data_IF_491445400114
#
_entry.id   IF_491445400114
#
_cell.length_a   1.000
_cell.length_b   1.000
_cell.length_c   1.000
_cell.angle_alpha   90.00
_cell.angle_beta   90.00
_cell.angle_gamma   90.00
#
_symmetry.space_group_name_H-M   'P 1'
#
loop_
_entity.id
_entity.type
_entity.pdbx_description
1 polymer ?
#
# COMPACT_ATOMS: atom_id res chain seq x y z
N UNK A 1 -51.66 -24.42 21.39
CA UNK A 1 -49.88 -24.85 21.56
C UNK A 1 -49.37 -24.62 22.99
N UNK A 2 -48.81 -25.88 23.28
CA UNK A 2 -49.00 -26.28 24.88
C UNK A 2 -47.29 -25.48 24.84
N UNK A 3 -47.14 -24.74 26.31
CA UNK A 3 -45.85 -24.06 26.64
C UNK A 3 -44.52 -25.05 26.67
N UNK A 4 -44.59 -26.29 26.30
CA UNK A 4 -43.69 -27.57 26.54
C UNK A 4 -43.40 -26.84 24.38
N UNK A 5 -44.31 -26.86 23.42
CA UNK A 5 -43.55 -26.87 21.96
C UNK A 5 -43.53 -25.73 22.11
N UNK A 6 -43.48 -24.81 22.60
CA UNK A 6 -42.90 -22.94 22.60
C UNK A 6 -41.46 -23.69 22.70
N UNK A 7 -41.17 -24.03 23.89
CA UNK A 7 -39.93 -23.81 24.73
C UNK A 7 -38.86 -25.27 23.97
N UNK A 8 -39.27 -25.78 23.04
CA UNK A 8 -38.55 -26.69 22.19
C UNK A 8 -38.55 -26.01 21.08
N UNK A 9 -39.00 -24.88 20.69
CA UNK A 9 -38.87 -24.65 19.33
C UNK A 9 -37.54 -23.32 19.62
N UNK A 10 -38.22 -22.73 20.56
CA UNK A 10 -37.57 -21.50 21.35
C UNK A 10 -35.55 -22.19 21.37
N UNK A 11 -35.28 -23.31 22.16
CA UNK A 11 -34.13 -24.46 21.88
C UNK A 11 -33.56 -24.38 20.67
N UNK A 12 -34.58 -25.10 19.71
CA UNK A 12 -34.22 -25.13 18.62
C UNK A 12 -33.23 -24.12 17.31
N UNK A 13 -34.38 -22.90 17.90
CA UNK A 13 -33.71 -21.78 17.10
C UNK A 13 -32.51 -21.35 17.63
N UNK A 14 -32.32 -21.11 18.67
CA UNK A 14 -30.74 -20.61 19.69
C UNK A 14 -29.89 -22.20 19.01
N UNK A 15 -30.09 -23.25 18.94
CA UNK A 15 -29.32 -23.58 18.60
C UNK A 15 -28.78 -23.70 17.25
N UNK A 16 -29.96 -23.59 16.18
CA UNK A 16 -29.57 -23.10 14.86
C UNK A 16 -29.04 -21.88 14.70
N UNK A 17 -28.80 -20.84 15.56
CA UNK A 17 -27.90 -19.51 15.47
C UNK A 17 -26.79 -19.95 16.08
N UNK A 18 -26.40 -20.76 16.75
CA UNK A 18 -25.05 -21.13 17.52
C UNK A 18 -24.76 -22.00 16.39
N UNK A 19 -25.25 -22.79 15.50
CA UNK A 19 -24.21 -23.66 14.93
C UNK A 19 -23.81 -22.71 13.30
N UNK A 20 -24.40 -21.40 13.01
CA UNK A 20 -24.44 -21.08 11.59
C UNK A 20 -23.56 -19.39 12.37
N UNK A 21 -24.22 -18.62 13.26
CA UNK A 21 -23.32 -17.89 13.94
C UNK A 21 -21.72 -18.10 14.48
N UNK A 22 -21.36 -18.90 15.24
CA UNK A 22 -20.62 -19.22 15.76
C UNK A 22 -19.46 -19.82 14.12
N UNK A 23 -19.75 -20.59 13.59
CA UNK A 23 -18.53 -20.57 12.13
C UNK A 23 -18.12 -19.27 11.60
N UNK A 24 -19.40 -18.30 11.46
CA UNK A 24 -19.06 -17.06 10.93
C UNK A 24 -18.50 -16.38 11.47
N UNK A 25 -18.67 -16.12 12.80
CA UNK A 25 -17.54 -15.38 13.40
C UNK A 25 -16.10 -15.80 13.61
N UNK A 26 -16.14 -17.25 13.58
CA UNK A 26 -14.38 -17.99 13.93
C UNK A 26 -14.41 -17.61 12.19
N UNK A 27 -15.22 -17.81 11.29
CA UNK A 27 -14.45 -17.93 9.53
C UNK A 27 -14.21 -16.30 9.47
N UNK A 28 -14.84 -15.08 9.85
CA UNK A 28 -14.32 -13.75 10.05
C UNK A 28 -13.26 -13.76 10.56
N UNK A 29 -12.80 -14.25 12.15
CA UNK A 29 -11.71 -13.92 12.77
C UNK A 29 -10.78 -14.55 12.36
N UNK A 30 -10.26 -15.51 11.29
CA UNK A 30 -9.74 -16.15 10.14
C UNK A 30 -9.52 -15.63 8.86
N UNK A 31 -10.29 -14.17 8.73
CA UNK A 31 -9.88 -13.15 7.46
C UNK A 31 -9.25 -12.22 8.17
N UNK A 32 -9.65 -11.39 9.22
CA UNK A 32 -9.31 -10.43 9.79
C UNK A 32 -8.27 -10.35 10.50
N UNK A 33 -7.84 -11.82 11.38
CA UNK A 33 -7.18 -11.37 12.08
C UNK A 33 -5.57 -12.01 11.48
N UNK A 34 -4.38 -11.29 10.80
CA UNK A 34 -2.95 -11.70 10.46
C UNK A 34 -2.34 -12.43 11.47
N UNK A 35 -1.56 -13.74 11.08
CA UNK A 35 -0.49 -14.45 11.93
C UNK A 35 0.43 -14.63 11.40
N UNK A 36 1.46 -13.45 11.67
CA UNK A 36 2.12 -12.73 11.09
C UNK A 36 3.36 -13.91 11.75
N UNK A 37 4.45 -14.14 10.53
CA UNK A 37 5.48 -14.73 11.18
C UNK A 37 6.45 -13.74 11.58
N UNK A 38 7.60 -13.69 12.77
CA UNK A 38 8.48 -13.25 13.37
C UNK A 38 9.86 -12.72 11.81
N UNK A 39 10.19 -11.47 11.78
CA UNK A 39 11.43 -11.06 10.71
C UNK A 39 12.89 -12.08 11.05
N UNK A 40 13.50 -12.76 9.77
CA UNK A 40 14.91 -13.23 9.82
C UNK A 40 15.52 -12.06 10.55
N UNK A 41 16.29 -12.53 11.57
CA UNK A 41 17.37 -11.54 12.29
C UNK A 41 18.69 -11.49 10.85
N UNK A 42 18.45 -9.68 10.91
CA UNK A 42 18.94 -9.23 9.92
C UNK A 42 19.08 -9.44 8.56
N UNK A 43 18.29 -9.49 8.18
CA UNK A 43 17.33 -9.12 6.78
C UNK A 43 16.90 -7.87 6.45
N UNK A 44 17.14 -7.96 5.02
CA UNK A 44 17.08 -6.31 4.53
C UNK A 44 15.55 -5.76 4.95
N UNK A 45 14.01 -7.00 5.08
CA UNK A 45 12.69 -6.75 5.29
C UNK A 45 12.95 -6.47 6.59
N UNK A 46 13.61 -6.69 7.80
CA UNK A 46 13.67 -6.93 9.12
C UNK A 46 14.01 -5.11 9.43
N UNK A 47 15.07 -4.78 8.56
CA UNK A 47 16.44 -3.69 8.76
C UNK A 47 14.68 -2.52 8.38
N UNK A 48 13.87 -2.87 7.11
CA UNK A 48 13.31 -1.58 6.62
C UNK A 48 12.26 -1.75 7.39
N UNK A 49 11.90 -2.76 8.10
CA UNK A 49 11.05 -2.62 9.02
C UNK A 49 11.02 -1.89 10.45
N UNK A 50 12.31 -1.70 11.14
CA UNK A 50 12.74 -0.63 11.72
C UNK A 50 12.45 0.63 11.25
N UNK A 51 12.18 1.87 12.39
CA UNK A 51 12.17 3.00 12.81
C UNK A 51 13.06 3.67 11.88
N UNK A 52 12.94 4.38 10.85
CA UNK A 52 14.22 5.54 10.34
C UNK A 52 14.95 6.34 11.10
N UNK A 53 15.66 7.03 10.70
CA UNK A 53 16.59 8.08 11.21
C UNK A 53 15.95 9.57 11.30
N UNK A 54 15.17 9.82 10.69
CA UNK A 54 14.54 11.09 10.59
C UNK A 54 13.43 11.26 12.08
N UNK A 55 13.62 12.23 12.47
CA UNK A 55 12.29 12.88 13.22
C UNK A 55 11.22 13.37 12.47
N UNK A 56 9.85 12.63 12.43
CA UNK A 56 8.74 13.10 11.87
C UNK A 56 7.86 14.35 11.99
N UNK A 57 7.32 15.41 11.43
CA UNK A 57 6.55 16.31 11.69
C UNK A 57 5.07 15.56 10.97
N UNK A 58 3.67 15.62 11.38
CA UNK A 58 2.72 15.41 11.04
C UNK A 58 1.60 16.81 11.04
N UNK A 59 1.11 17.33 9.63
CA UNK A 59 0.13 17.95 10.00
C UNK A 59 -1.16 17.85 9.11
N UNK A 60 -2.10 18.55 8.76
CA UNK A 60 -3.23 18.63 8.50
C UNK A 60 -3.48 19.86 7.64
N UNK A 61 -3.44 19.50 6.47
CA UNK A 61 -4.38 20.26 5.18
C UNK A 61 -5.68 20.08 5.31
N UNK A 62 -6.23 21.73 5.27
CA UNK A 62 -7.76 21.87 5.80
C UNK A 62 -8.07 23.12 4.58
N UNK A 63 -9.21 22.23 4.48
CA UNK A 63 -10.59 23.36 3.26
C UNK A 63 -10.39 24.84 3.51
N UNK A 64 -10.66 25.90 2.96
CA UNK A 64 -11.58 26.76 3.79
C UNK A 64 -12.80 26.55 4.35
N UNK A 65 -13.60 25.66 4.27
CA UNK A 65 -14.96 25.21 5.30
C UNK A 65 -14.12 24.78 5.90
N UNK A 66 -12.85 24.62 6.69
CA UNK A 66 -12.07 23.79 7.81
C UNK A 66 -12.29 22.19 7.71
N UNK A 67 -12.67 21.93 6.55
CA UNK A 67 -12.54 20.38 6.18
C UNK A 67 -11.17 19.73 6.12
N UNK A 68 -10.82 18.90 6.93
CA UNK A 68 -9.76 17.99 6.39
C UNK A 68 -9.34 17.57 4.57
N UNK A 69 -8.06 18.19 4.57
CA UNK A 69 -8.42 17.52 3.03
C UNK A 69 -7.52 16.13 2.74
N UNK A 70 -5.92 16.60 3.36
CA UNK A 70 -4.99 16.25 3.34
C UNK A 70 -4.04 15.81 4.82
N UNK A 71 -3.99 14.91 5.26
CA UNK A 71 -2.56 14.43 6.21
C UNK A 71 -1.24 14.43 5.69
N UNK A 72 0.09 14.96 5.84
CA UNK A 72 1.17 15.35 5.44
C UNK A 72 1.54 14.13 6.76
N UNK A 73 2.93 13.55 6.70
CA UNK A 73 3.39 12.93 7.32
C UNK A 73 5.13 13.16 6.60
N UNK A 74 5.96 14.58 7.70
CA UNK A 74 7.53 14.91 6.71
C UNK A 74 8.29 14.59 7.70
N UNK A 75 9.89 14.29 7.07
CA UNK A 75 10.59 14.49 8.33
C UNK A 75 11.03 16.03 8.16
N UNK A 76 11.39 16.10 9.74
CA UNK A 76 11.98 17.47 9.79
C UNK A 76 12.93 18.00 9.17
N UNK A 77 12.74 19.03 7.79
CA UNK A 77 13.44 19.29 7.02
C UNK A 77 14.83 19.71 7.66
N UNK A 78 15.76 19.44 6.83
CA UNK A 78 16.76 20.08 6.99
C UNK A 78 17.46 20.87 5.77
N UNK A 79 18.47 22.66 6.22
CA UNK A 79 18.65 23.36 5.11
C UNK A 79 18.69 23.27 4.31
N UNK A 80 19.60 22.20 3.43
CA UNK A 80 20.06 21.93 2.12
C UNK A 80 19.47 21.18 1.77
N UNK A 81 18.60 20.34 2.00
CA UNK A 81 17.74 18.99 1.89
C UNK A 81 16.67 18.75 0.93
N UNK A 82 16.43 18.20 0.08
CA UNK A 82 14.74 17.68 -0.50
C UNK A 82 14.64 16.19 -0.28
N UNK A 83 13.20 16.03 -0.61
CA UNK A 83 12.59 14.67 -0.14
C UNK A 83 11.72 14.36 -1.25
N UNK A 84 11.87 12.77 -1.65
CA UNK A 84 11.08 12.11 -2.04
C UNK A 84 9.80 12.10 -1.87
N UNK A 85 8.63 12.37 -2.84
CA UNK A 85 7.22 12.39 -2.25
C UNK A 85 6.71 10.20 -2.44
N UNK A 86 5.68 9.82 -1.44
CA UNK A 86 4.98 9.20 -1.71
C UNK A 86 3.19 9.37 -1.37
N UNK A 87 2.63 9.33 -2.04
CA UNK A 87 1.15 9.39 -2.43
C UNK A 87 0.44 8.47 -1.76
N UNK A 88 -0.17 8.46 -1.10
CA UNK A 88 -1.26 6.97 -0.30
C UNK A 88 -2.86 7.11 -1.00
N UNK A 89 -2.81 5.90 -0.94
CA UNK A 89 -4.52 5.54 -1.89
C UNK A 89 -4.62 4.67 -0.10
N UNK A 90 -6.22 5.12 0.43
CA UNK A 90 -7.04 4.72 1.19
C UNK A 90 -7.64 3.47 0.62
N UNK A 91 -7.82 2.69 1.68
CA UNK A 91 -8.81 1.46 0.94
C UNK A 91 -10.36 2.09 1.35
N UNK A 92 -11.42 1.32 0.97
CA UNK A 92 -12.72 1.75 0.98
C UNK A 92 -13.16 1.72 2.19
N UNK A 93 -13.90 3.38 2.74
CA UNK A 93 -13.98 4.06 3.91
C UNK A 93 -12.88 4.48 4.98
N UNK A 94 -12.19 4.03 4.51
CA UNK A 94 -10.87 4.26 5.27
C UNK A 94 -10.44 6.13 5.33
N UNK A 95 -9.67 6.14 6.24
CA UNK A 95 -8.79 7.51 6.53
C UNK A 95 -7.85 7.80 7.09
N UNK A 96 -6.76 8.55 6.99
CA UNK A 96 -5.25 8.44 7.45
C UNK A 96 -5.25 8.03 8.64
N UNK A 97 -6.01 8.22 9.72
CA UNK A 97 -6.13 7.44 10.64
C UNK A 97 -5.92 5.80 11.07
N UNK A 98 -6.01 5.35 9.54
CA UNK A 98 -6.14 3.83 9.62
C UNK A 98 -4.83 2.98 9.54
N UNK A 99 -3.60 4.41 9.11
CA UNK A 99 -2.36 3.93 8.41
C UNK A 99 -1.21 4.74 8.88
N UNK A 100 -1.85 5.18 9.78
CA UNK A 100 -1.32 6.94 11.03
C UNK A 100 0.22 6.22 11.02
N UNK A 101 0.35 5.15 11.84
CA UNK A 101 1.69 4.17 12.10
C UNK A 101 2.32 4.33 11.12
N UNK A 102 2.12 3.86 9.88
CA UNK A 102 2.62 2.92 8.59
C UNK A 102 3.38 4.29 7.66
N UNK A 103 2.33 5.27 7.72
CA UNK A 103 2.87 6.64 6.95
C UNK A 103 3.74 7.30 7.78
N UNK A 104 3.95 7.68 8.77
CA UNK A 104 4.68 8.09 10.01
C UNK A 104 6.11 7.04 9.63
N UNK A 105 6.04 5.61 9.82
CA UNK A 105 7.60 5.12 9.49
C UNK A 105 7.95 5.70 7.95
N UNK A 106 6.85 5.41 7.30
CA UNK A 106 7.47 5.75 5.99
C UNK A 106 8.38 6.93 5.81
N UNK A 107 7.82 8.18 6.97
CA UNK A 107 8.08 9.59 6.45
C UNK A 107 9.79 9.62 7.45
N UNK A 108 9.65 8.43 8.70
CA UNK A 108 10.77 8.68 9.44
C UNK A 108 12.27 7.65 8.61
N UNK A 109 11.95 7.45 7.19
CA UNK A 109 12.86 6.58 6.14
C UNK A 109 13.14 7.91 5.26
N UNK A 110 12.45 9.61 5.44
CA UNK A 110 13.07 10.51 4.74
C UNK A 110 12.49 10.79 3.43
N UNK A 111 10.93 10.28 3.37
CA UNK A 111 10.05 10.44 2.55
C UNK A 111 8.65 11.71 2.94
N UNK A 112 8.72 12.41 2.21
CA UNK A 112 7.19 13.02 2.53
C UNK A 112 6.21 12.46 2.12
N UNK A 113 4.67 11.89 2.72
CA UNK A 113 3.83 11.53 2.88
C UNK A 113 2.55 11.76 2.94
N UNK A 114 1.69 12.01 1.63
CA UNK A 114 0.43 12.55 1.85
C UNK A 114 -0.55 11.55 1.36
N UNK A 115 -1.52 11.64 2.26
CA UNK A 115 -3.07 10.86 2.32
C UNK A 115 -3.98 11.87 2.40
N UNK A 116 -4.86 11.45 1.36
CA UNK A 116 -6.67 12.37 1.66
C UNK A 116 -7.30 11.63 2.74
N UNK A 117 -8.35 12.62 3.03
CA UNK A 117 -9.46 11.92 3.73
C UNK A 117 -10.42 11.77 2.69
N UNK A 118 -10.03 11.79 1.78
CA UNK A 118 -11.19 10.87 1.01
C UNK A 118 -11.34 9.31 1.21
N UNK A 119 -12.84 8.96 1.20
CA UNK A 119 -12.90 7.82 1.72
C UNK A 119 -13.20 6.90 0.66
N UNK A 120 -12.74 7.29 -1.15
CA UNK A 120 -13.06 6.56 -1.93
C UNK A 120 -11.43 6.92 -2.82
N UNK A 121 -10.82 6.31 -3.21
CA UNK A 121 -9.23 6.36 -4.09
C UNK A 121 -8.95 5.52 -5.01
N UNK A 122 -9.99 4.79 -5.40
CA UNK A 122 -10.20 3.64 -6.36
C UNK A 122 -9.79 4.38 -7.76
N UNK A 123 -10.12 5.54 -8.46
CA UNK A 123 -10.13 6.01 -9.46
C UNK A 123 -9.04 6.80 -9.78
N UNK A 124 -8.00 6.63 -8.62
CA UNK A 124 -6.49 7.42 -8.60
C UNK A 124 -6.88 9.00 -8.30
N UNK A 125 -7.76 9.56 -8.53
CA UNK A 125 -7.88 11.09 -9.10
C UNK A 125 -7.34 11.81 -7.57
N UNK A 126 -7.52 11.50 -6.15
CA UNK A 126 -7.60 12.23 -4.77
C UNK A 126 -5.83 11.73 -4.58
N UNK A 127 -5.70 10.69 -5.24
CA UNK A 127 -3.82 10.53 -4.87
C UNK A 127 -3.11 11.40 -5.76
N UNK A 128 -3.38 11.69 -7.67
CA UNK A 128 -3.09 12.71 -8.00
C UNK A 128 -3.41 14.27 -7.73
N UNK A 129 -4.30 14.34 -6.82
CA UNK A 129 -4.94 15.17 -6.67
C UNK A 129 -3.65 16.31 -5.20
N UNK A 130 -3.60 14.83 -4.88
CA UNK A 130 -2.36 15.36 -3.28
C UNK A 130 -0.88 15.55 -3.93
N UNK A 131 -0.55 15.05 -5.29
CA UNK A 131 1.14 15.07 -5.74
C UNK A 131 0.59 16.48 -7.04
N UNK A 132 -0.53 16.98 -6.81
CA UNK A 132 -0.64 18.41 -7.60
C UNK A 132 -0.37 19.61 -6.59
N UNK A 133 -1.05 19.14 -5.32
CA UNK A 133 -0.65 20.03 -4.37
C UNK A 133 0.70 20.14 -3.34
N UNK A 134 1.12 19.24 -3.58
CA UNK A 134 2.83 19.16 -3.06
C UNK A 134 3.52 19.83 -4.20
N UNK A 135 3.18 19.87 -5.29
CA UNK A 135 4.15 20.51 -6.69
C UNK A 135 3.65 21.64 -6.39
N UNK A 136 2.57 22.52 -6.14
CA UNK A 136 2.01 23.76 -5.69
C UNK A 136 2.61 24.14 -4.52
N UNK A 137 2.87 23.74 -3.63
CA UNK A 137 3.68 23.95 -2.72
C UNK A 137 5.05 24.28 -2.76
N UNK A 138 5.76 23.70 -3.54
CA UNK A 138 7.12 23.31 -3.58
C UNK A 138 7.76 24.65 -4.76
N UNK A 139 6.79 25.33 -5.20
CA UNK A 139 7.15 26.65 -5.67
C UNK A 139 6.56 27.71 -5.16
N UNK A 140 5.47 27.83 -4.06
CA UNK A 140 5.19 28.71 -3.48
C UNK A 140 6.35 29.18 -2.18
N UNK A 141 6.90 30.29 -2.32
CA UNK A 141 8.15 30.77 -1.51
C UNK A 141 7.71 30.89 -0.24
N UNK A 142 6.19 31.12 0.05
CA UNK A 142 5.73 31.31 1.48
C UNK A 142 5.42 29.49 2.28
N UNK A 143 5.23 28.48 1.51
CA UNK A 143 5.09 27.28 1.83
C UNK A 143 6.28 26.85 2.88
N UNK A 144 6.12 25.74 3.41
CA UNK A 144 6.74 25.48 4.54
C UNK A 144 7.77 24.35 3.65
N UNK A 145 6.69 23.73 2.17
CA UNK A 145 7.75 22.82 1.20
C UNK A 145 8.04 23.73 0.21
N UNK A 146 8.32 24.75 0.03
CA UNK A 146 9.28 25.68 -0.70
C UNK A 146 10.83 24.96 -1.17
N UNK A 147 10.77 24.61 -2.26
CA UNK A 147 12.31 23.91 -2.65
C UNK A 147 12.40 22.38 -1.77
N UNK A 148 11.50 22.11 -1.29
CA UNK A 148 12.03 20.69 -0.51
C UNK A 148 11.44 19.71 -0.92
N UNK A 149 11.14 19.70 -1.79
CA UNK A 149 10.64 18.46 -2.62
C UNK A 149 11.12 17.98 -3.99
N UNK A 150 11.75 16.84 -4.28
CA UNK A 150 12.01 15.81 -5.80
C UNK A 150 10.85 15.84 -6.58
N UNK A 151 10.77 16.83 -7.36
CA UNK A 151 9.60 16.37 -7.90
C UNK A 151 10.03 15.03 -9.13
N UNK A 152 10.87 14.84 -9.37
CA UNK A 152 11.54 13.73 -9.97
C UNK A 152 11.78 12.63 -9.18
N UNK A 153 10.97 11.95 -7.80
CA UNK A 153 10.77 11.09 -7.29
C UNK A 153 9.99 10.77 -6.39
N UNK A 154 8.70 10.52 -7.31
CA UNK A 154 7.36 10.77 -6.55
C UNK A 154 6.96 8.99 -7.17
N UNK A 155 6.94 8.56 -5.75
CA UNK A 155 6.09 6.61 -5.42
C UNK A 155 4.40 6.90 -5.04
N UNK A 156 4.06 6.14 -5.68
CA UNK A 156 2.54 6.34 -5.12
C UNK A 156 2.46 4.22 -4.55
N UNK A 157 2.23 4.37 -3.29
CA UNK A 157 1.15 2.79 -2.60
C UNK A 157 -0.28 3.22 -2.36
N UNK A 158 -0.94 2.22 -2.57
CA UNK A 158 -2.14 2.03 -1.74
C UNK A 158 -2.70 0.59 -1.48
N UNK A 159 -3.89 0.54 -0.64
CA UNK A 159 -4.14 -0.66 -0.16
C UNK A 159 -5.53 -0.73 -0.53
N UNK A 160 -6.02 -2.10 -0.71
CA UNK A 160 -7.55 -2.26 -1.14
C UNK A 160 -7.78 -1.40 -2.36
N UNK A 161 -8.91 -0.80 -2.47
CA UNK A 161 -9.71 0.20 -3.14
C UNK A 161 -8.46 1.39 -3.86
N UNK A 162 -7.57 1.40 -2.67
CA UNK A 162 -6.16 2.48 -2.78
C UNK A 162 -5.47 1.74 -3.84
N UNK A 163 -5.39 0.73 -3.34
CA UNK A 163 -4.49 -0.52 -4.21
C UNK A 163 -4.65 -0.20 -6.07
N UNK A 164 -6.18 -0.45 -6.40
CA UNK A 164 -6.80 0.14 -7.29
C UNK A 164 -6.06 1.66 -8.23
N UNK A 165 -6.62 2.63 -7.03
CA UNK A 165 -6.70 3.33 -7.28
C UNK A 165 -4.80 4.41 -7.73
N UNK A 166 -3.79 3.53 -7.40
CA UNK A 166 -2.37 3.82 -7.78
C UNK A 166 -2.03 3.19 -9.07
N UNK A 167 -2.68 2.24 -9.27
CA UNK A 167 -2.89 1.80 -10.79
C UNK A 167 -3.31 3.04 -11.94
N UNK A 168 -4.71 3.63 -11.18
CA UNK A 168 -4.91 4.63 -12.12
C UNK A 168 -4.93 5.76 -11.59
N UNK A 169 -3.79 5.73 -11.11
CA UNK A 169 -3.62 7.59 -11.02
C UNK A 169 -2.11 7.46 -11.94
N UNK A 170 -1.20 6.32 -12.14
CA UNK A 170 -0.49 6.45 -12.69
C UNK A 170 -1.16 6.46 -14.65
N UNK A 171 -2.10 5.72 -14.75
CA UNK A 171 -2.17 5.37 -16.13
C UNK A 171 -3.59 5.90 -16.49
N UNK A 172 -4.17 6.78 -15.82
CA UNK A 172 -5.11 7.65 -16.71
C UNK A 172 -5.44 9.28 -16.25
N UNK A 173 -4.17 9.60 -15.70
CA UNK A 173 -4.42 11.28 -15.28
C UNK A 173 -2.51 11.19 -15.69
N UNK A 174 -2.71 12.75 -16.63
CA UNK A 174 -1.30 13.66 -16.97
C UNK A 174 -0.46 13.65 -15.52
N UNK A 175 -0.82 14.33 -14.53
CA UNK A 175 -0.03 13.85 -13.76
C UNK A 175 0.76 12.56 -13.09
N UNK A 176 -0.14 11.47 -13.40
CA UNK A 176 0.41 10.31 -13.51
C UNK A 176 1.67 9.46 -14.70
N UNK A 177 2.15 10.74 -15.33
CA UNK A 177 3.84 10.74 -15.76
C UNK A 177 4.83 11.10 -15.34
N UNK A 178 4.66 11.90 -14.08
CA UNK A 178 5.52 12.17 -12.57
C UNK A 178 5.76 10.92 -11.64
N UNK A 179 4.99 9.74 -11.61
CA UNK A 179 5.16 8.82 -10.96
C UNK A 179 6.18 8.41 -11.26
N UNK A 180 7.16 7.23 -10.75
CA UNK A 180 8.12 6.82 -10.80
C UNK A 180 8.43 5.38 -9.99
N UNK A 181 6.74 5.34 -9.73
CA UNK A 181 7.15 3.53 -8.92
C UNK A 181 5.84 3.40 -8.39
N UNK A 182 4.72 2.55 -8.59
CA UNK A 182 3.55 2.22 -8.23
C UNK A 182 3.63 0.85 -7.17
N UNK A 183 3.36 1.06 -6.26
CA UNK A 183 2.79 -0.28 -5.47
C UNK A 183 1.33 -0.64 -4.51
N UNK A 184 1.20 -1.92 -4.91
CA UNK A 184 -0.14 -2.12 -4.87
C UNK A 184 -0.48 -3.09 -4.25
N UNK A 185 -1.23 -3.01 -2.84
CA UNK A 185 -1.04 -4.06 -1.15
C UNK A 185 -2.62 -4.07 -1.39
N UNK A 186 -2.86 -5.83 -1.36
CA UNK A 186 -4.09 -6.26 -1.20
C UNK A 186 -5.03 -6.02 -2.47
N UNK A 187 -4.67 -5.77 -4.11
CA UNK A 187 -5.04 -5.45 -4.42
C UNK A 187 -6.59 -6.84 -4.94
N UNK A 188 -7.97 -5.51 -5.28
CA UNK A 188 -9.15 -6.37 -5.38
C UNK A 188 -9.05 -7.27 -6.82
N UNK A 189 -9.61 -8.07 -6.79
CA UNK A 189 -10.30 -8.96 -7.99
C UNK A 189 -11.22 -8.02 -8.27
N UNK A 190 -11.29 -7.81 -9.94
CA UNK A 190 -11.82 -6.69 -10.83
C UNK A 190 -13.42 -7.07 -10.14
N UNK A 191 -13.97 -8.00 -10.43
CA UNK A 191 -15.07 -8.42 -9.58
C UNK A 191 -15.47 -7.82 -8.40
N UNK A 192 -14.79 -7.14 -7.77
CA UNK A 192 -14.92 -6.21 -6.53
C UNK A 192 -14.74 -4.76 -6.56
N UNK A 193 -14.52 -4.26 -7.62
CA UNK A 193 -13.91 -3.14 -8.11
C UNK A 193 -15.43 -2.19 -8.73
N UNK A 194 -15.85 -1.40 -8.08
CA UNK A 194 -16.35 -0.61 -8.53
C UNK A 194 -16.26 -0.04 -10.16
N UNK A 195 -17.10 0.16 -11.20
CA UNK A 195 -17.00 0.24 -12.58
C UNK A 195 -16.17 1.36 -12.59
N UNK A 196 -15.78 2.66 -11.99
CA UNK A 196 -14.92 3.60 -11.88
C UNK A 196 -14.10 3.15 -11.59
N UNK A 197 -13.21 2.44 -10.85
CA UNK A 197 -12.20 1.76 -9.75
C UNK A 197 -12.03 0.69 -10.92
N UNK A 198 -12.28 0.32 -11.59
CA UNK A 198 -11.65 -0.68 -12.80
C UNK A 198 -10.14 0.01 -12.96
N UNK A 199 -9.40 -0.97 -13.32
CA UNK A 199 -7.79 -0.99 -13.04
C UNK A 199 -7.15 -1.66 -14.69
N UNK A 200 -6.19 -1.13 -14.85
CA UNK A 200 -5.70 -1.94 -16.05
C UNK A 200 -3.59 -2.17 -16.22
N UNK A 201 -3.17 -2.63 -15.39
CA UNK A 201 -1.90 -3.49 -15.53
C UNK A 201 -0.85 -3.10 -16.88
N UNK A 202 -1.34 -3.98 -17.94
CA UNK A 202 -1.18 -3.50 -19.17
C UNK A 202 -0.13 -2.00 -19.78
N UNK A 203 -1.01 -0.91 -18.77
CA UNK A 203 -0.52 0.38 -19.32
C UNK A 203 0.43 0.70 -18.00
N UNK A 204 0.79 0.24 -16.77
CA UNK A 204 1.59 0.66 -15.90
C UNK A 204 3.17 0.54 -16.82
N UNK A 205 3.87 1.38 -16.68
CA UNK A 205 5.28 1.64 -17.65
C UNK A 205 6.71 2.04 -16.76
N UNK A 206 5.83 2.06 -15.27
CA UNK A 206 7.03 1.99 -14.13
C UNK A 206 7.16 0.41 -12.85
N UNK A 207 8.46 1.04 -12.31
CA UNK A 207 8.66 -0.34 -11.66
C UNK A 207 7.32 -0.67 -10.70
N UNK A 208 6.98 -1.70 -10.98
CA UNK A 208 5.85 -1.88 -9.78
C UNK A 208 5.98 -3.22 -8.82
N UNK A 209 5.40 -2.84 -7.62
CA UNK A 209 5.02 -3.90 -6.63
C UNK A 209 4.20 -4.17 -6.46
N UNK A 210 3.73 -5.76 -6.62
CA UNK A 210 2.38 -6.30 -5.80
C UNK A 210 2.69 -7.15 -4.79
N UNK A 211 1.99 -6.70 -3.93
CA UNK A 211 2.02 -7.59 -2.15
C UNK A 211 0.81 -7.56 -1.62
N UNK A 212 0.62 -8.98 -1.64
CA UNK A 212 -0.81 -9.57 -0.88
C UNK A 212 -0.87 -10.15 -0.04
N UNK A 213 -1.88 -10.90 0.78
CA UNK A 213 -1.28 -11.94 1.83
C UNK A 213 -2.28 -13.48 1.67
N UNK A 214 -1.80 -14.42 2.39
CA UNK A 214 -2.00 -16.23 2.28
C UNK A 214 -3.49 -15.57 2.63
N UNK A 215 -4.13 -14.57 3.97
CA UNK A 215 -5.32 -15.29 4.15
C UNK A 215 -6.03 -14.30 3.56
N UNK A 216 -5.35 -13.58 2.61
CA UNK A 216 -6.80 -12.56 1.35
C UNK A 216 -7.06 -13.28 0.57
N UNK A 217 -7.43 -14.15 0.68
CA UNK A 217 -7.91 -15.25 -0.29
C UNK A 217 -9.37 -14.43 -1.24
N UNK A 218 -9.97 -13.72 -0.52
CA UNK A 218 -11.77 -13.64 -1.32
C UNK A 218 -11.55 -12.12 -2.36
N UNK A 219 -10.57 -11.27 -1.56
CA UNK A 219 -10.72 -9.71 -2.30
C UNK A 219 -9.72 -9.90 -2.79
N UNK A 220 -8.04 -10.53 -2.50
CA UNK A 220 -7.07 -10.20 -3.29
C UNK A 220 -6.55 -11.79 -3.49
N UNK A 221 -7.14 -12.69 -4.22
CA UNK A 221 -6.47 -13.99 -4.05
C UNK A 221 -5.06 -14.13 -4.93
N UNK A 222 -4.18 -15.08 -4.81
CA UNK A 222 -3.29 -15.19 -5.20
C UNK A 222 -3.42 -14.94 -6.92
N UNK A 223 -4.16 -15.33 -7.66
CA UNK A 223 -4.39 -15.18 -8.82
C UNK A 223 -4.81 -14.19 -9.52
N UNK A 224 -4.81 -13.08 -8.68
CA UNK A 224 -5.51 -11.76 -9.39
C UNK A 224 -4.31 -10.98 -8.82
N UNK A 225 -3.27 -11.38 -8.19
CA UNK A 225 -1.92 -10.80 -8.00
C UNK A 225 -1.04 -11.24 -8.70
N UNK A 226 -0.90 -12.43 -9.84
CA UNK A 226 -0.38 -13.09 -10.53
C UNK A 226 -0.86 -12.90 -11.96
N UNK A 227 -2.26 -12.69 -12.28
CA UNK A 227 -2.99 -12.13 -13.35
C UNK A 227 -2.30 -10.65 -13.60
N UNK A 228 -1.99 -9.59 -12.57
CA UNK A 228 -1.87 -8.29 -12.49
C UNK A 228 -0.13 -7.92 -12.94
N UNK A 229 0.64 -8.62 -12.29
CA UNK A 229 1.96 -9.40 -12.90
C UNK A 229 2.30 -9.93 -14.01
N UNK A 230 1.45 -10.59 -14.81
CA UNK A 230 1.66 -11.17 -16.19
C UNK A 230 0.80 -10.20 -17.11
N UNK A 231 -0.08 -9.67 -16.48
CA UNK A 231 -1.02 -8.48 -17.36
C UNK A 231 0.39 -6.92 -17.83
N UNK A 232 1.09 -6.99 -16.72
CA UNK A 232 1.88 -5.43 -17.01
C UNK A 232 3.01 -5.65 -18.00
N UNK A 233 3.07 -4.50 -17.93
CA UNK A 233 3.25 -4.48 -19.92
C UNK A 233 5.05 -4.90 -19.54
N UNK A 234 5.21 -5.54 -21.06
CA UNK A 234 6.33 -6.65 -21.21
C UNK A 234 7.58 -6.37 -20.91
N UNK A 235 8.40 -4.98 -20.92
CA UNK A 235 9.35 -3.89 -20.62
C UNK A 235 9.05 -3.26 -19.41
N UNK A 236 8.11 -3.45 -18.35
CA UNK A 236 8.04 -2.71 -17.07
C UNK A 236 8.50 -3.71 -16.13
N UNK A 237 9.67 -3.52 -15.61
CA UNK A 237 9.83 -4.01 -13.94
C UNK A 237 8.71 -4.54 -13.10
N UNK A 238 8.47 -5.60 -12.79
CA UNK A 238 7.55 -6.19 -11.99
C UNK A 238 8.03 -7.18 -10.87
N UNK A 239 7.20 -7.38 -9.92
CA UNK A 239 7.49 -7.89 -8.88
C UNK A 239 6.38 -8.13 -7.63
N UNK A 240 6.05 -9.37 -7.51
CA UNK A 240 4.92 -9.98 -6.89
C UNK A 240 5.33 -10.64 -5.57
N UNK A 241 4.39 -10.73 -4.23
CA UNK A 241 4.86 -11.75 -3.44
C UNK A 241 3.59 -11.56 -2.27
N UNK A 242 3.54 -12.73 -1.69
CA UNK A 242 2.10 -12.96 -0.54
C UNK A 242 2.48 -13.65 1.05
N UNK A 243 2.50 -11.98 1.48
CA UNK A 243 3.10 -12.39 2.97
C UNK A 243 2.09 -13.32 3.50
N UNK A 244 2.97 -14.36 4.21
CA UNK A 244 2.66 -15.75 4.98
C UNK A 244 1.60 -15.20 6.22
N UNK A 245 0.41 -15.65 6.12
CA UNK A 245 -0.72 -15.23 7.40
C UNK A 245 -1.24 -14.06 7.67
N UNK A 246 -0.83 -13.08 6.38
CA UNK A 246 -1.03 -11.77 6.56
C UNK A 246 -2.77 -11.61 6.02
N UNK A 247 -3.77 -10.88 6.52
CA UNK A 247 -4.98 -10.72 6.24
C UNK A 247 -5.51 -9.67 5.40
N UNK A 248 -6.49 -9.29 4.81
CA UNK A 248 -6.72 -8.26 3.84
C UNK A 248 -6.27 -6.92 4.71
N UNK A 249 -6.57 -6.56 5.80
CA UNK A 249 -6.09 -5.53 6.71
C UNK A 249 -4.86 -5.55 6.98
N UNK A 250 -3.74 -6.43 7.15
CA UNK A 250 -2.67 -6.65 7.40
C UNK A 250 -1.53 -5.06 7.40
N UNK A 251 -2.14 -4.49 6.32
CA UNK A 251 -1.16 -3.33 5.86
C UNK A 251 -1.71 -1.84 6.99
N UNK A 252 -2.49 -2.03 7.49
CA UNK A 252 -3.36 -0.71 8.75
C UNK A 252 -2.66 -1.06 9.37
N UNK A 253 -2.55 0.43 10.66
CA UNK A 253 -1.67 0.68 11.75
C UNK A 253 -0.31 0.36 11.38
N UNK A 254 0.34 -0.31 12.04
CA UNK A 254 1.60 -0.32 11.89
C UNK A 254 2.24 -1.01 10.69
N UNK A 255 1.66 -1.55 9.82
CA UNK A 255 2.11 -1.81 8.01
C UNK A 255 2.37 -3.48 8.30
N UNK A 256 2.25 -4.06 9.71
CA UNK A 256 2.01 -5.48 9.50
C UNK A 256 3.53 -6.17 9.07
N UNK A 257 3.54 -7.22 8.01
CA UNK A 257 4.11 -7.58 6.86
C UNK A 257 4.71 -7.23 6.17
N UNK A 258 3.74 -6.21 5.57
CA UNK A 258 4.25 -5.51 4.32
C UNK A 258 5.23 -4.30 4.54
N UNK A 259 5.12 -3.83 5.54
CA UNK A 259 6.47 -2.23 6.35
C UNK A 259 7.40 -2.46 5.80
N UNK A 260 8.24 -3.57 5.66
CA UNK A 260 9.45 -4.07 5.36
C UNK A 260 9.94 -4.18 3.88
N UNK A 261 9.27 -4.82 3.29
CA UNK A 261 9.12 -4.67 1.74
C UNK A 261 8.98 -3.62 1.26
N UNK A 262 7.53 -2.43 1.81
CA UNK A 262 7.15 -1.83 0.93
C UNK A 262 8.18 -0.38 1.50
N UNK A 263 8.80 0.13 2.63
CA UNK A 263 9.89 0.51 2.97
C UNK A 263 11.06 0.26 2.16
N UNK A 264 11.37 -0.48 1.77
CA UNK A 264 12.56 -1.13 1.23
C UNK A 264 12.65 -0.65 -0.55
N UNK A 265 11.17 -1.18 -1.18
CA UNK A 265 11.16 -0.77 -2.42
C UNK A 265 10.95 1.00 -2.51
N UNK A 266 10.27 1.74 -1.72
CA UNK A 266 10.21 2.98 -1.83
C UNK A 266 11.67 3.69 -1.89
N UNK A 267 12.62 2.93 -0.74
CA UNK A 267 13.94 3.61 -0.52
C UNK A 267 14.88 3.16 -2.45
N UNK A 268 14.48 1.81 -2.64
CA UNK A 268 15.53 1.81 -3.74
C UNK A 268 15.27 2.45 -4.74
N UNK A 269 13.50 2.58 -5.17
CA UNK A 269 12.84 3.49 -6.61
C UNK A 269 13.56 4.55 -6.37
N UNK A 270 13.51 5.50 -5.09
CA UNK A 270 13.04 6.87 -5.24
C UNK A 270 14.65 7.66 -4.27
N UNK A 271 15.58 6.74 -3.51
CA UNK A 271 16.60 7.62 -3.10
C UNK A 271 17.89 6.19 -3.62
N UNK A 272 17.43 5.47 -5.11
CA UNK A 272 18.42 4.43 -5.66
C UNK A 272 19.70 3.50 -4.14
N UNK A 273 18.91 2.89 -3.33
CA UNK A 273 19.66 2.83 -2.21
C UNK A 273 19.43 1.63 -2.24
N UNK A 274 21.06 0.91 -2.55
CA UNK A 274 21.57 -0.25 -3.27
C UNK A 274 21.48 -1.32 -2.09
N UNK A 275 20.94 -0.99 -0.97
CA UNK A 275 20.49 -2.07 0.19
C UNK A 275 19.77 -2.54 0.14
N UNK A 276 19.02 -1.87 0.05
CA UNK A 276 17.35 -1.91 -0.65
C UNK A 276 17.06 -2.69 -1.94
N UNK A 277 17.97 -2.54 -3.07
CA UNK A 277 17.93 -2.81 -3.65
C UNK A 277 18.00 -4.64 -4.02
N UNK A 278 19.05 -4.61 -3.01
CA UNK A 278 19.49 -6.62 -2.71
C UNK A 278 18.29 -7.19 -2.34
N UNK A 279 17.01 -6.65 -2.18
CA UNK A 279 15.86 -7.24 -1.72
C UNK A 279 15.07 -7.87 -3.15
N UNK A 280 15.05 -7.17 -4.00
CA UNK A 280 14.28 -7.19 -5.52
C UNK A 280 15.03 -7.14 -6.51
N UNK A 281 16.42 -7.07 -6.19
CA UNK A 281 17.33 -7.62 -7.35
C UNK A 281 18.24 -9.08 -8.13
N UNK A 282 17.77 -9.55 -9.31
CA UNK A 282 18.06 -10.65 -9.63
C UNK A 282 17.79 -12.00 -8.65
N UNK A 283 18.00 -13.03 -9.25
CA UNK A 283 17.78 -14.36 -8.64
C UNK A 283 18.05 -14.66 -7.38
N UNK A 284 18.99 -13.88 -6.69
CA UNK A 284 19.68 -13.97 -5.36
C UNK A 284 18.79 -12.47 -4.45
N UNK A 285 18.01 -12.35 -5.01
CA UNK A 285 16.92 -11.38 -4.28
C UNK A 285 16.38 -12.14 -2.42
N UNK A 286 16.57 -10.67 -1.98
CA UNK A 286 16.09 -11.30 -0.57
C UNK A 286 14.47 -12.22 -0.63
N UNK A 287 13.66 -11.02 -1.30
CA UNK A 287 12.15 -11.43 -1.16
C UNK A 287 11.69 -12.62 -1.85
N UNK A 288 12.41 -12.97 -2.99
CA UNK A 288 12.00 -14.71 -3.22
C UNK A 288 12.98 -15.61 -2.74
N UNK A 289 13.79 -15.76 -1.60
CA UNK A 289 14.48 -16.17 -0.98
C UNK A 289 13.43 -16.27 0.38
N UNK A 290 12.78 -15.25 0.86
CA UNK A 290 12.42 -15.32 2.18
C UNK A 290 11.25 -16.21 2.73
N UNK A 291 11.38 -17.10 3.52
CA UNK A 291 10.44 -18.05 3.73
C UNK A 291 9.15 -17.47 4.83
N UNK A 292 8.95 -16.08 4.95
CA UNK A 292 7.99 -15.24 5.23
C UNK A 292 6.81 -15.18 4.06
N UNK A 293 7.58 -15.14 2.68
CA UNK A 293 6.69 -15.02 1.87
C UNK A 293 6.56 -15.88 0.63
N UNK A 294 5.33 -16.07 -0.21
CA UNK A 294 5.21 -17.23 -0.80
C UNK A 294 4.58 -16.72 -2.40
N UNK A 295 5.27 -17.62 -3.50
CA UNK A 295 4.28 -16.87 -4.66
C UNK A 295 4.77 -16.09 -5.04
N UNK A 296 6.45 -15.52 -4.70
CA UNK A 296 6.96 -14.46 -5.30
C UNK A 296 7.50 -14.56 -6.67
N UNK A 297 7.19 -13.79 -7.75
CA UNK A 297 7.10 -13.63 -8.95
C UNK A 297 7.89 -12.38 -9.92
N UNK A 298 8.37 -12.40 -10.70
CA UNK A 298 8.79 -11.47 -11.20
C UNK A 298 9.30 -11.09 -12.27
N UNK A 299 9.51 -10.02 -12.70
CA UNK A 299 9.57 -9.95 -14.49
C UNK A 299 10.36 -8.64 -14.52
N UNK A 300 11.28 -9.18 -15.61
CA UNK A 300 12.36 -7.41 -15.89
C UNK A 300 13.13 -6.74 -15.04
N UNK A 301 13.40 -7.58 -14.01
CA UNK A 301 14.00 -6.91 -12.34
C UNK A 301 15.12 -6.16 -12.98
N UNK A 302 16.23 -7.41 -13.62
CA UNK A 302 17.66 -7.21 -14.03
C UNK A 302 17.85 -6.17 -14.90
N UNK A 303 17.16 -5.16 -15.67
CA UNK A 303 16.80 -4.77 -16.39
C UNK A 303 17.27 -3.20 -16.10
N UNK A 304 19.08 -2.91 -16.18
CA UNK A 304 19.78 -2.00 -15.71
C UNK A 304 19.47 -0.53 -15.98
N UNK A 305 18.18 -0.25 -16.95
CA UNK A 305 17.75 0.78 -18.03
C UNK A 305 16.80 1.80 -17.23
N UNK A 306 16.49 0.99 -15.84
CA UNK A 306 15.36 1.62 -15.63
C UNK A 306 16.02 2.67 -13.98
N UNK A 307 17.48 2.58 -13.73
CA UNK A 307 18.21 3.66 -13.21
C UNK A 307 18.06 4.75 -13.65
N UNK A 308 17.37 5.61 -12.87
CA UNK A 308 17.18 7.54 -13.36
C UNK A 308 18.23 8.06 -14.02
N UNK A 309 18.33 8.38 -15.31
CA UNK A 309 18.93 9.21 -16.37
C UNK A 309 19.40 10.77 -15.70
#
# INVERSE_FOLDING_TARGET
>A
MSVLKKRKWILWLSALIMIVAVPITIFMQIIIHSNVPELADGSIEQRYAQKGSYHVKVEEVKRMSGEALFRLYYPAFQEDESYPIISWGNGTDATPDRYDELLTHLASWGFIVIDSYSKTTGTGKEIVEAIDYLKNENEQANSLFYQKIQMEHIGVAGHSQGATGVINAHTNYKSGSLIKTVVSIALPDLKHCDPEDVYDTARITVPFLIMGGTRDFIISPVSTNQLALHNTHASTPVMMGMAKGAAHTAIEGNGGNHRGYLTAWMRYRLFDDQEAMKAFHGDSSEMMHNANWVDVEQANMDDHTFVNP
#
